data_IF_803333690421
#
_entry.id   IF_803333690421
#
_cell.length_a   1.000
_cell.length_b   1.000
_cell.length_c   1.000
_cell.angle_alpha   90.00
_cell.angle_beta   90.00
_cell.angle_gamma   90.00
#
_symmetry.space_group_name_H-M   'P 1'
#
loop_
_entity.id
_entity.type
_entity.pdbx_description
1 polymer ?
#
# COMPACT_ATOMS: atom_id res chain seq x y z
N UNK A 1 -32.41 0.79 5.82
CA UNK A 1 -30.45 1.37 5.61
C UNK A 1 -30.32 1.60 7.16
N UNK A 2 -31.03 1.97 8.32
CA UNK A 2 -30.55 1.77 9.50
C UNK A 2 -30.94 0.21 10.34
N UNK A 3 -31.73 -0.37 9.39
CA UNK A 3 -32.17 -1.53 10.00
C UNK A 3 -30.78 -2.54 9.69
N UNK A 4 -30.25 -2.94 8.23
CA UNK A 4 -30.12 -3.41 7.92
C UNK A 4 -28.47 -3.93 8.30
N UNK A 5 -27.86 -2.68 8.66
CA UNK A 5 -26.65 -2.38 9.08
C UNK A 5 -27.03 -2.99 10.35
N UNK A 6 -27.13 -2.55 11.34
CA UNK A 6 -27.44 -3.14 12.54
C UNK A 6 -28.18 -4.85 12.50
N UNK A 7 -28.86 -5.43 11.78
CA UNK A 7 -28.90 -7.07 11.94
C UNK A 7 -27.34 -6.88 11.41
N UNK A 8 -26.86 -6.91 10.09
CA UNK A 8 -25.50 -7.34 9.88
C UNK A 8 -24.40 -7.62 11.17
N UNK A 9 -24.37 -6.04 11.97
CA UNK A 9 -23.55 -6.29 12.92
C UNK A 9 -24.01 -7.10 14.13
N UNK A 10 -25.60 -7.43 14.53
CA UNK A 10 -25.61 -8.69 15.15
C UNK A 10 -25.48 -9.49 15.12
N UNK A 11 -25.54 -10.30 13.47
CA UNK A 11 -24.97 -11.25 12.92
C UNK A 11 -23.78 -11.79 12.91
N UNK A 12 -22.76 -10.54 13.51
CA UNK A 12 -21.45 -10.82 12.80
C UNK A 12 -20.58 -10.55 14.24
N UNK A 13 -21.08 -10.59 15.35
CA UNK A 13 -20.09 -10.48 16.17
C UNK A 13 -20.60 -11.20 17.58
N UNK A 14 -19.96 -11.78 18.47
CA UNK A 14 -20.24 -12.78 19.66
C UNK A 14 -21.21 -12.12 20.72
N UNK A 15 -21.95 -12.58 21.26
CA UNK A 15 -22.80 -12.38 22.48
C UNK A 15 -22.47 -11.35 23.29
N UNK A 16 -21.07 -11.66 24.02
CA UNK A 16 -20.36 -10.86 24.40
C UNK A 16 -20.16 -9.18 24.00
N UNK A 17 -19.63 -8.83 22.86
CA UNK A 17 -19.43 -7.93 22.18
C UNK A 17 -20.88 -7.18 21.65
N UNK A 18 -21.44 -7.87 21.45
CA UNK A 18 -22.47 -6.72 21.48
C UNK A 18 -23.16 -6.23 22.18
N UNK A 19 -23.21 -7.36 23.82
CA UNK A 19 -23.63 -6.44 24.80
C UNK A 19 -22.93 -5.30 25.46
N UNK A 20 -21.11 -5.20 25.61
CA UNK A 20 -20.63 -4.22 25.20
C UNK A 20 -20.95 -3.08 24.55
N UNK A 21 -21.49 -3.22 22.60
CA UNK A 21 -21.61 -2.30 22.17
C UNK A 21 -23.42 -1.35 22.59
N UNK A 22 -23.95 -2.35 23.27
CA UNK A 22 -25.33 -1.66 23.61
C UNK A 22 -25.47 -0.71 25.09
N UNK A 23 -24.20 -1.06 25.95
CA UNK A 23 -23.85 -0.49 27.05
C UNK A 23 -23.26 1.01 26.34
N UNK A 24 -22.19 0.81 25.41
CA UNK A 24 -21.78 2.17 24.92
C UNK A 24 -22.69 3.04 24.15
N UNK A 25 -23.72 2.93 23.35
CA UNK A 25 -24.26 3.35 22.82
C UNK A 25 -25.30 4.97 23.73
N UNK A 26 -24.59 4.54 25.39
CA UNK A 26 -25.11 5.39 26.78
C UNK A 26 -23.93 6.32 27.08
N UNK A 27 -22.83 6.08 26.74
CA UNK A 27 -21.19 6.85 26.58
C UNK A 27 -20.92 8.22 25.67
N UNK A 28 -20.01 9.04 26.67
CA UNK A 28 -19.74 9.80 26.10
C UNK A 28 -19.15 10.18 24.40
N UNK A 29 -19.12 10.76 23.81
CA UNK A 29 -18.88 10.60 22.25
C UNK A 29 -17.32 10.92 21.92
N UNK A 30 -16.37 10.61 23.41
CA UNK A 30 -15.10 10.94 23.01
C UNK A 30 -14.68 9.17 23.42
N UNK A 31 -15.51 8.14 24.01
CA UNK A 31 -14.98 7.06 24.09
C UNK A 31 -15.34 6.45 22.94
N UNK A 32 -16.80 7.10 22.16
CA UNK A 32 -16.98 6.12 20.77
C UNK A 32 -15.48 6.68 19.88
N UNK A 33 -14.97 7.64 20.13
CA UNK A 33 -13.93 7.60 18.93
C UNK A 33 -13.01 6.85 19.40
N UNK A 34 -12.65 6.64 20.78
CA UNK A 34 -11.40 5.25 21.05
C UNK A 34 -12.34 4.22 20.61
N UNK A 35 -13.61 3.83 20.46
CA UNK A 35 -13.78 2.72 20.00
C UNK A 35 -13.49 2.39 18.48
N UNK A 36 -14.24 3.78 17.90
CA UNK A 36 -14.19 4.02 16.87
C UNK A 36 -12.92 3.49 16.28
N UNK A 37 -11.17 3.94 16.95
CA UNK A 37 -10.21 3.60 16.77
C UNK A 37 -9.78 2.34 16.83
N UNK A 38 -10.02 1.64 17.93
CA UNK A 38 -9.75 0.17 18.02
C UNK A 38 -10.65 -0.83 16.62
N UNK A 39 -11.90 -0.24 16.36
CA UNK A 39 -12.67 -1.07 15.60
C UNK A 39 -12.14 -0.40 14.04
N UNK A 40 -11.52 0.80 13.99
CA UNK A 40 -11.13 1.24 12.43
C UNK A 40 -10.60 -0.29 11.45
N UNK A 41 -11.17 -0.18 10.12
CA UNK A 41 -10.24 -1.21 9.68
C UNK A 41 -9.05 -1.34 9.72
N UNK A 42 -8.06 -2.05 10.41
CA UNK A 42 -7.02 -2.42 10.69
C UNK A 42 -6.56 -3.31 9.36
N UNK A 43 -5.66 -2.47 8.31
CA UNK A 43 -5.10 -2.98 7.48
C UNK A 43 -3.85 -4.00 8.03
N UNK A 44 -3.21 -4.15 7.30
CA UNK A 44 -1.62 -4.86 8.08
C UNK A 44 -1.19 -3.58 8.48
N UNK A 45 -0.45 -3.81 9.25
CA UNK A 45 0.34 -2.72 10.68
C UNK A 45 2.12 -2.63 9.71
N UNK A 46 2.37 -1.97 9.15
CA UNK A 46 3.76 -1.75 7.95
C UNK A 46 5.01 -1.70 8.94
N UNK A 47 4.65 -1.87 9.86
CA UNK A 47 6.22 -1.23 11.13
C UNK A 47 6.23 -2.97 11.34
N UNK A 48 5.17 -3.64 11.87
CA UNK A 48 4.77 -5.06 12.17
C UNK A 48 4.97 -6.15 10.91
N UNK A 49 4.73 -5.50 9.41
CA UNK A 49 4.62 -6.49 8.49
C UNK A 49 6.32 -5.86 7.70
N UNK A 50 6.68 -4.58 8.00
CA UNK A 50 8.38 -4.86 7.92
C UNK A 50 8.89 -5.71 8.85
N UNK A 51 8.93 -5.77 10.11
CA UNK A 51 9.79 -6.73 10.96
C UNK A 51 9.88 -8.07 10.51
N UNK A 52 8.13 -8.52 10.02
CA UNK A 52 7.68 -9.53 9.64
C UNK A 52 8.81 -9.92 8.55
N UNK A 53 8.68 -9.41 7.45
CA UNK A 53 9.42 -9.44 6.12
C UNK A 53 10.79 -9.85 6.58
N UNK A 54 11.56 -8.59 7.53
CA UNK A 54 13.03 -9.20 7.43
C UNK A 54 12.81 -10.44 8.46
N UNK A 55 12.31 -11.06 9.15
CA UNK A 55 12.10 -12.18 9.62
C UNK A 55 12.12 -13.58 8.80
N UNK A 56 11.53 -13.21 7.54
CA UNK A 56 11.48 -13.96 6.74
C UNK A 56 12.21 -14.61 5.59
N UNK A 57 12.79 -13.32 5.01
CA UNK A 57 13.69 -12.68 4.00
C UNK A 57 14.94 -13.23 4.32
N UNK A 58 15.46 -14.04 3.46
CA UNK A 58 16.78 -14.51 3.74
C UNK A 58 17.59 -13.67 3.18
N UNK A 59 17.43 -12.62 2.31
CA UNK A 59 18.67 -12.01 1.44
C UNK A 59 17.30 -11.16 1.15
N UNK A 60 18.17 -9.32 1.75
CA UNK A 60 17.85 -8.39 1.22
C UNK A 60 17.91 -7.98 -0.55
N UNK A 61 18.36 -8.75 -0.88
CA UNK A 61 18.81 -8.89 -2.48
C UNK A 61 17.04 -9.65 -3.02
N UNK A 62 16.54 -10.33 -2.31
CA UNK A 62 15.30 -10.35 -2.65
C UNK A 62 14.17 -9.39 -2.64
N UNK A 63 14.17 -9.12 -1.51
CA UNK A 63 13.39 -7.66 -1.43
C UNK A 63 13.63 -6.27 -2.32
N UNK A 64 15.01 -6.29 -3.13
CA UNK A 64 14.82 -5.67 -3.94
C UNK A 64 15.14 -5.64 -5.56
N UNK A 65 14.82 -7.00 -5.75
CA UNK A 65 14.27 -7.56 -7.00
C UNK A 65 13.28 -8.03 -6.90
N UNK A 66 12.26 -7.90 -5.76
CA UNK A 66 10.68 -7.95 -6.04
C UNK A 66 10.46 -6.49 -5.80
N UNK A 67 10.74 -5.67 -5.34
CA UNK A 67 10.23 -3.79 -5.50
C UNK A 67 11.00 -3.68 -6.61
N UNK A 68 12.13 -3.68 -7.22
CA UNK A 68 12.51 -3.75 -9.06
C UNK A 68 11.42 -4.08 -10.19
N UNK A 69 10.77 -5.63 -9.40
CA UNK A 69 9.87 -6.14 -10.51
C UNK A 69 8.49 -5.08 -10.47
N UNK A 70 8.62 -4.81 -8.91
CA UNK A 70 7.06 -3.86 -8.97
C UNK A 70 6.75 -2.46 -9.89
N UNK A 71 8.37 -2.34 -9.74
CA UNK A 71 8.49 -0.67 -10.29
C UNK A 71 8.00 -0.89 -11.83
N UNK A 72 8.82 -2.62 -12.68
CA UNK A 72 8.58 -2.58 -14.11
C UNK A 72 7.30 -2.66 -14.46
N UNK A 73 7.06 -4.01 -13.45
CA UNK A 73 5.49 -4.93 -14.04
C UNK A 73 4.13 -4.89 -13.04
N UNK A 74 4.34 -4.25 -12.01
CA UNK A 74 3.37 -3.59 -11.09
C UNK A 74 2.84 -5.13 -10.28
N UNK A 75 2.18 -5.29 -9.53
CA UNK A 75 1.81 -6.43 -8.59
C UNK A 75 0.95 -7.65 -9.61
N UNK A 76 0.58 -7.73 -10.56
CA UNK A 76 0.01 -9.19 -11.26
C UNK A 76 1.77 -9.74 -11.78
N UNK A 77 1.68 -11.39 -11.42
CA UNK A 77 2.14 -12.39 -11.21
C UNK A 77 1.50 -13.43 -11.56
N UNK A 78 0.00 -13.21 -12.60
CA UNK A 78 -0.53 -14.64 -12.63
C UNK A 78 0.19 -15.83 -13.99
N UNK A 79 -0.58 -16.72 -13.97
CA UNK A 79 -0.64 -17.84 -15.04
C UNK A 79 -0.22 -17.00 -16.61
N UNK A 80 -0.58 -16.37 -16.58
CA UNK A 80 -0.44 -15.34 -17.95
C UNK A 80 0.31 -14.18 -18.18
N UNK A 81 0.76 -13.70 -16.75
CA UNK A 81 1.89 -12.88 -16.70
C UNK A 81 3.06 -13.97 -17.12
N UNK A 82 3.16 -14.75 -16.24
CA UNK A 82 4.46 -15.64 -16.10
C UNK A 82 4.90 -16.18 -17.05
N UNK A 83 3.82 -16.57 -17.88
CA UNK A 83 4.12 -17.33 -19.34
C UNK A 83 4.63 -16.19 -20.29
N UNK A 84 5.01 -14.53 -20.07
CA UNK A 84 5.69 -13.50 -21.17
C UNK A 84 6.86 -13.53 -19.80
N UNK A 85 7.19 -14.10 -19.04
CA UNK A 85 8.39 -13.72 -18.62
C UNK A 85 9.40 -14.60 -19.02
N UNK A 86 11.01 -14.05 -18.68
CA UNK A 86 12.04 -15.29 -19.15
C UNK A 86 11.88 -15.95 -18.24
N UNK A 87 12.62 -17.31 -18.16
CA UNK A 87 12.99 -18.41 -17.58
C UNK A 87 13.69 -18.26 -16.15
N UNK A 88 14.41 -17.07 -16.28
CA UNK A 88 15.57 -16.84 -15.06
C UNK A 88 13.76 -16.02 -13.80
N UNK A 89 13.18 -15.00 -14.64
CA UNK A 89 12.45 -13.73 -14.19
C UNK A 89 10.80 -14.78 -13.56
N UNK A 90 10.87 -16.25 -14.49
CA UNK A 90 10.05 -17.31 -13.54
C UNK A 90 10.39 -17.88 -12.36
N UNK A 91 11.86 -18.52 -12.33
CA UNK A 91 12.18 -18.92 -11.15
C UNK A 91 12.09 -18.23 -10.07
N UNK A 92 12.34 -17.10 -10.21
CA UNK A 92 12.48 -15.84 -9.27
C UNK A 92 11.46 -15.43 -8.81
N UNK A 93 9.90 -15.62 -9.65
CA UNK A 93 8.94 -15.40 -9.16
C UNK A 93 8.39 -16.79 -8.18
N UNK A 94 8.83 -17.98 -8.56
CA UNK A 94 8.52 -19.21 -7.98
C UNK A 94 9.41 -19.30 -6.82
N UNK A 95 10.56 -18.92 -6.74
CA UNK A 95 11.04 -18.55 -5.08
C UNK A 95 10.07 -17.97 -4.26
N UNK A 96 9.54 -16.88 -4.74
CA UNK A 96 8.84 -16.02 -4.21
C UNK A 96 8.10 -16.57 -3.62
N UNK A 97 6.98 -16.79 -4.39
CA UNK A 97 5.66 -17.61 -3.51
C UNK A 97 6.19 -19.24 -2.98
N UNK A 98 7.70 -19.71 -3.47
CA UNK A 98 7.89 -20.94 -2.55
C UNK A 98 7.98 -20.82 -1.20
N UNK A 99 9.18 -19.80 -0.86
CA UNK A 99 10.06 -19.35 0.22
C UNK A 99 9.31 -18.72 1.08
N UNK A 100 8.93 -17.35 0.43
CA UNK A 100 8.22 -16.64 1.12
C UNK A 100 6.74 -16.25 1.04
N UNK A 101 6.16 -17.48 0.66
CA UNK A 101 4.40 -17.22 0.79
C UNK A 101 3.39 -16.00 -0.27
N UNK A 102 4.77 -15.57 -1.24
CA UNK A 102 3.80 -14.18 -2.01
C UNK A 102 2.52 -14.88 -2.61
N UNK A 103 1.83 -13.96 -2.04
CA UNK A 103 -0.03 -14.13 -2.37
C UNK A 103 -0.62 -12.80 -3.47
N UNK A 104 -1.47 -13.11 -4.31
CA UNK A 104 -2.48 -12.31 -4.63
C UNK A 104 -3.56 -11.85 -4.07
N UNK A 105 -3.70 -12.37 -2.86
CA UNK A 105 -4.94 -12.41 -2.12
C UNK A 105 -4.27 -12.06 -0.52
N UNK A 106 -4.63 -10.97 -0.17
CA UNK A 106 -4.23 -10.16 1.20
C UNK A 106 -5.25 -11.05 2.11
N UNK A 107 -5.18 -12.15 2.54
CA UNK A 107 -6.45 -12.71 3.35
C UNK A 107 -6.28 -12.38 4.88
N UNK A 108 -4.76 -12.40 4.89
CA UNK A 108 -4.44 -12.19 6.56
C UNK A 108 -3.20 -10.79 6.80
N UNK A 109 -2.91 -10.40 7.71
CA UNK A 109 -2.05 -9.73 8.23
C UNK A 109 -0.64 -9.84 7.76
N UNK A 110 -0.41 -10.74 7.82
CA UNK A 110 1.01 -11.43 7.61
C UNK A 110 1.37 -11.41 5.75
N UNK A 111 0.07 -12.00 5.45
CA UNK A 111 0.09 -12.16 3.93
C UNK A 111 0.97 -11.18 2.89
N UNK A 112 2.30 -12.06 2.44
CA UNK A 112 3.12 -11.31 1.46
C UNK A 112 2.32 -10.88 0.14
N UNK A 113 2.07 -9.58 -0.49
CA UNK A 113 2.16 -9.25 -1.47
C UNK A 113 2.95 -8.41 -1.78
N UNK A 114 2.94 -8.00 -3.18
CA UNK A 114 4.01 -6.90 -3.79
C UNK A 114 3.52 -5.31 -3.38
N UNK A 115 2.25 -5.52 -3.42
CA UNK A 115 1.92 -3.99 -2.66
C UNK A 115 2.37 -4.15 -1.19
N UNK A 116 2.01 -4.80 -0.38
CA UNK A 116 2.27 -4.88 1.15
C UNK A 116 4.17 -4.36 0.72
N UNK A 117 4.54 -5.31 0.63
CA UNK A 117 6.09 -5.17 0.48
C UNK A 117 6.95 -3.80 -0.15
N UNK A 118 6.26 -2.93 -1.36
CA UNK A 118 6.28 -1.57 -2.00
C UNK A 118 6.35 -0.62 -0.65
N UNK A 119 4.90 -1.09 0.18
CA UNK A 119 4.54 0.08 1.02
C UNK A 119 5.32 -0.02 2.60
N UNK A 120 6.17 -1.35 2.71
CA UNK A 120 6.87 -1.00 3.76
C UNK A 120 8.18 -1.25 3.49
N UNK A 121 8.12 -0.77 2.42
CA UNK A 121 9.95 -0.61 1.86
C UNK A 121 9.52 1.16 0.52
N UNK A 122 9.30 1.58 1.22
CA UNK A 122 8.72 3.12 0.20
C UNK A 122 10.34 3.92 0.03
N UNK A 123 11.11 4.11 0.92
CA UNK A 123 12.61 4.20 0.58
C UNK A 123 12.97 3.71 -0.99
N UNK A 124 13.34 2.32 -0.54
CA UNK A 124 13.71 1.44 -1.60
C UNK A 124 13.48 1.79 -2.75
N UNK A 125 11.37 1.61 -2.96
CA UNK A 125 11.15 1.92 -4.14
C UNK A 125 11.43 3.45 -5.10
N UNK A 126 11.29 4.53 -4.08
CA UNK A 126 11.80 6.05 -4.62
C UNK A 126 12.92 5.79 -5.23
N UNK A 127 14.50 4.88 -4.36
CA UNK A 127 15.79 4.98 -4.79
C UNK A 127 15.65 4.42 -6.12
N UNK A 128 15.51 3.13 -6.70
CA UNK A 128 14.88 1.84 -7.69
C UNK A 128 14.49 3.37 -8.33
N UNK A 129 13.58 3.98 -8.56
CA UNK A 129 12.85 5.15 -9.65
C UNK A 129 13.96 5.99 -9.85
N UNK A 130 14.81 6.84 -8.98
CA UNK A 130 15.57 7.47 -9.34
C UNK A 130 16.86 6.79 -10.31
N UNK A 131 17.54 5.70 -9.35
CA UNK A 131 18.51 4.80 -10.40
C UNK A 131 18.35 4.66 -12.24
N UNK A 132 17.02 3.88 -12.00
CA UNK A 132 16.51 2.86 -12.96
C UNK A 132 14.88 3.32 -13.47
N UNK A 133 14.75 4.59 -13.17
CA UNK A 133 13.30 5.07 -13.67
C UNK A 133 13.00 4.88 -15.00
N UNK A 134 14.06 5.10 -15.91
CA UNK A 134 14.24 4.51 -17.82
C UNK A 134 13.78 3.29 -17.97
N UNK A 135 14.17 2.38 -17.16
CA UNK A 135 13.70 0.95 -17.02
C UNK A 135 12.02 0.61 -16.18
N UNK A 136 11.24 1.43 -15.62
CA UNK A 136 10.95 1.31 -14.97
C UNK A 136 9.48 1.75 -15.56
N UNK A 137 8.04 0.91 -15.09
CA UNK A 137 6.87 1.47 -16.01
C UNK A 137 6.08 2.71 -14.86
N UNK A 138 6.78 3.86 -15.16
CA UNK A 138 6.62 4.89 -14.82
C UNK A 138 6.15 6.06 -15.87
N UNK A 139 4.60 6.02 -16.55
CA UNK A 139 3.96 7.09 -17.31
C UNK A 139 4.21 8.73 -16.46
N UNK A 140 4.85 9.22 -17.66
CA UNK A 140 5.04 10.87 -17.40
C UNK A 140 3.33 11.09 -18.22
N UNK A 141 2.68 12.26 -17.15
CA UNK A 141 1.56 12.71 -17.96
C UNK A 141 2.03 14.44 -18.04
N UNK A 142 0.97 15.25 -19.22
CA UNK A 142 0.54 16.18 -18.82
C UNK A 142 0.85 17.30 -17.67
N UNK A 143 1.14 18.32 -16.86
CA UNK A 143 0.40 18.92 -16.14
C UNK A 143 0.54 18.41 -14.64
N UNK A 144 1.60 16.96 -14.37
CA UNK A 144 1.89 16.58 -13.47
C UNK A 144 3.18 16.81 -13.53
N UNK A 145 3.81 17.48 -12.05
CA UNK A 145 4.87 18.46 -11.72
C UNK A 145 5.47 17.39 -10.40
N UNK A 146 5.10 16.46 -10.27
CA UNK A 146 5.63 15.40 -8.65
C UNK A 146 6.55 14.61 -9.41
N UNK A 147 7.62 14.96 -8.55
CA UNK A 147 8.94 14.18 -8.93
C UNK A 147 8.89 12.70 -9.11
N UNK A 148 9.55 11.67 -10.15
CA UNK A 148 9.56 11.02 -10.63
C UNK A 148 9.60 9.60 -9.48
N UNK A 149 10.38 9.92 -8.33
CA UNK A 149 10.67 9.15 -7.38
C UNK A 149 9.61 8.84 -6.47
N UNK A 150 8.53 10.08 -6.76
CA UNK A 150 7.51 9.99 -6.01
C UNK A 150 6.24 9.02 -6.46
N UNK A 151 6.20 8.78 -7.73
CA UNK A 151 5.32 7.87 -9.00
C UNK A 151 5.11 6.77 -8.84
N UNK A 152 4.68 6.41 -7.41
CA UNK A 152 4.43 4.73 -7.06
C UNK A 152 3.09 4.63 -6.01
N UNK A 153 2.30 4.10 -5.78
CA UNK A 153 0.89 3.29 -5.48
C UNK A 153 0.67 4.07 -3.96
N UNK A 154 2.09 3.64 -2.91
CA UNK A 154 1.85 3.93 -1.70
C UNK A 154 3.26 4.95 -1.25
N UNK A 155 3.55 6.16 -2.19
CA UNK A 155 3.85 7.55 -2.02
C UNK A 155 3.02 8.64 -0.97
N UNK A 156 1.75 8.15 -1.02
CA UNK A 156 1.13 9.58 -0.14
C UNK A 156 1.56 9.38 1.09
N UNK A 157 2.14 8.68 1.56
CA UNK A 157 3.16 8.05 3.12
C UNK A 157 3.69 8.84 2.90
N UNK A 158 4.64 9.79 2.47
CA UNK A 158 5.67 10.19 2.62
C UNK A 158 5.90 11.77 1.89
N UNK A 159 4.92 12.12 1.53
CA UNK A 159 4.48 13.18 1.08
C UNK A 159 4.39 14.41 2.51
N UNK A 160 4.88 15.68 2.26
CA UNK A 160 5.20 16.52 3.21
C UNK A 160 3.81 17.50 2.93
N UNK A 161 2.94 17.59 1.89
CA UNK A 161 1.98 18.72 2.14
C UNK A 161 0.67 18.36 0.82
N UNK A 162 -0.72 18.86 1.61
CA UNK A 162 -1.33 18.51 0.74
C UNK A 162 -1.30 18.71 -1.24
N UNK A 163 -0.81 19.60 -1.12
CA UNK A 163 -0.33 20.01 -2.61
C UNK A 163 0.52 19.22 -3.57
N UNK A 164 1.69 18.51 -2.73
CA UNK A 164 2.06 17.39 -3.80
C UNK A 164 1.04 15.89 -3.27
N UNK A 165 -0.15 16.00 -2.47
CA UNK A 165 -0.90 15.07 -2.49
C UNK A 165 -1.85 15.17 -4.13
N UNK A 166 -2.22 16.24 -4.06
CA UNK A 166 -3.09 16.94 -5.30
C UNK A 166 -2.47 16.35 -6.63
N UNK A 167 -0.85 16.30 -6.33
CA UNK A 167 -0.38 16.43 -7.66
C UNK A 167 0.05 14.68 -8.18
N UNK A 168 0.33 14.32 -6.84
CA UNK A 168 0.50 12.86 -6.66
C UNK A 168 -0.68 12.54 -7.09
N UNK A 169 -2.21 13.12 -7.06
CA UNK A 169 -3.70 12.44 -7.03
C UNK A 169 -3.77 12.35 -8.64
N UNK A 170 -3.37 13.55 -9.42
CA UNK A 170 -3.09 13.98 -11.16
C UNK A 170 -3.02 12.64 -11.65
N UNK A 171 -1.68 12.04 -11.19
CA UNK A 171 -0.51 11.17 -11.63
C UNK A 171 -1.08 9.94 -11.62
N UNK A 172 -1.51 9.57 -10.32
CA UNK A 172 -2.36 8.15 -10.12
C UNK A 172 -3.61 7.54 -10.60
N UNK A 173 -4.33 9.04 -10.84
CA UNK A 173 -5.60 8.93 -11.63
C UNK A 173 -4.98 8.53 -13.12
N UNK A 174 -4.70 9.04 -14.05
CA UNK A 174 -4.33 8.91 -15.07
C UNK A 174 -3.46 7.70 -15.21
N UNK A 175 -2.72 7.38 -14.10
CA UNK A 175 -1.78 5.73 -14.46
C UNK A 175 -3.04 4.85 -13.62
N UNK A 176 -3.83 4.70 -13.06
CA UNK A 176 -5.26 4.03 -13.01
C UNK A 176 -5.76 3.76 -14.33
N UNK A 177 -6.12 4.65 -14.99
CA UNK A 177 -6.71 4.38 -16.36
C UNK A 177 -6.07 3.38 -17.28
N UNK A 178 -4.74 3.79 -17.57
CA UNK A 178 -3.69 2.89 -18.41
C UNK A 178 -3.58 1.36 -17.79
N UNK A 179 -3.63 0.94 -16.16
CA UNK A 179 -3.52 -0.34 -15.39
C UNK A 179 -4.40 -1.16 -15.44
N UNK A 180 -5.69 -0.24 -15.35
CA UNK A 180 -7.01 -0.80 -15.01
C UNK A 180 -8.65 0.23 -15.79
N UNK A 181 -8.23 0.04 -17.03
CA UNK A 181 -9.25 0.46 -17.74
C UNK A 181 -10.60 0.35 -17.87
N UNK A 182 -10.94 -0.43 -17.97
CA UNK A 182 -12.30 -1.45 -18.01
C UNK A 182 -12.89 -1.02 -16.27
N UNK A 183 -11.74 -0.85 -15.12
CA UNK A 183 -12.34 -0.59 -13.51
C UNK A 183 -11.75 0.71 -12.96
N UNK A 184 -10.98 1.28 -13.68
CA UNK A 184 -10.56 2.96 -13.30
C UNK A 184 -11.79 3.27 -12.13
N UNK A 185 -11.35 4.18 -11.04
CA UNK A 185 -12.38 5.18 -10.53
C UNK A 185 -11.45 6.19 -9.51
N UNK A 186 -11.60 6.90 -10.04
CA UNK A 186 -10.82 8.55 -9.49
C UNK A 186 -11.20 8.57 -7.51
N UNK A 187 -12.30 8.10 -7.42
CA UNK A 187 -12.95 7.99 -5.91
C UNK A 187 -12.24 7.20 -5.01
N UNK A 188 -12.09 5.76 -5.56
CA UNK A 188 -11.03 4.68 -5.24
C UNK A 188 -9.58 5.45 -5.07
N UNK A 189 -9.07 6.03 -5.62
CA UNK A 189 -7.87 6.42 -6.14
C UNK A 189 -7.62 7.22 -4.80
N UNK A 190 -8.22 8.77 -4.84
CA UNK A 190 -8.12 9.53 -3.86
C UNK A 190 -8.81 8.84 -2.33
N UNK A 191 -9.76 8.00 -2.18
CA UNK A 191 -9.80 6.93 -0.91
C UNK A 191 -8.51 6.89 -0.06
N UNK A 192 -8.12 5.87 -1.14
CA UNK A 192 -6.75 5.45 -0.46
C UNK A 192 -5.64 6.15 -0.40
N UNK A 193 -4.98 6.84 -1.46
CA UNK A 193 -4.20 7.72 -1.39
C UNK A 193 -4.53 8.63 0.00
N UNK A 194 -5.68 8.94 0.53
CA UNK A 194 -5.94 10.13 1.40
C UNK A 194 -5.39 8.93 2.91
N UNK A 195 -5.69 7.69 3.08
CA UNK A 195 -5.40 6.83 3.83
C UNK A 195 -4.06 6.84 4.34
N UNK A 196 -3.46 7.00 2.91
CA UNK A 196 -2.09 6.67 2.97
C UNK A 196 -1.00 7.86 3.55
N UNK A 197 -1.78 8.69 3.04
CA UNK A 197 -1.39 10.28 3.37
C UNK A 197 -1.76 10.86 4.78
N UNK A 198 -2.99 10.24 5.09
CA UNK A 198 -3.17 10.83 6.67
C UNK A 198 -2.70 9.77 7.87
N UNK A 199 -2.26 8.72 7.19
CA UNK A 199 -1.44 7.31 8.40
C UNK A 199 -0.54 8.11 9.31
N UNK A 200 -0.80 7.24 10.22
CA UNK A 200 0.21 7.93 11.40
C UNK A 200 1.40 6.74 11.39
N UNK A 201 1.60 5.92 10.54
CA UNK A 201 2.54 4.92 10.47
C UNK A 201 3.85 6.07 9.94
N UNK A 202 3.96 7.40 9.51
CA UNK A 202 5.11 7.90 9.73
C UNK A 202 4.79 9.34 9.97
N UNK A 203 5.40 9.40 11.23
CA UNK A 203 5.20 11.44 11.39
C UNK A 203 5.78 12.27 10.81
N UNK A 204 5.70 13.50 10.72
CA UNK A 204 5.74 14.75 9.70
C UNK A 204 7.85 14.55 9.40
N UNK A 205 8.56 14.21 11.10
CA UNK A 205 9.59 14.04 11.30
C UNK A 205 10.38 12.87 10.14
N UNK A 206 9.93 11.33 10.71
CA UNK A 206 10.29 10.88 9.69
C UNK A 206 9.79 11.07 8.34
N UNK A 207 9.18 11.50 7.81
CA UNK A 207 8.63 11.99 6.35
C UNK A 207 9.42 12.90 5.68
N UNK A 208 10.07 13.90 6.50
CA UNK A 208 10.99 14.80 5.47
C UNK A 208 12.26 14.01 5.88
N UNK A 209 12.46 13.47 7.11
CA UNK A 209 14.23 12.10 6.76
C UNK A 209 14.38 11.51 6.08
N UNK A 210 12.79 10.85 5.49
CA UNK A 210 13.16 9.79 4.54
C UNK A 210 13.04 10.48 3.05
N UNK A 211 12.77 11.79 3.17
CA UNK A 211 12.53 12.82 1.65
C UNK A 211 13.81 13.13 1.64
N UNK A 212 14.71 13.75 2.42
CA UNK A 212 16.12 14.18 2.72
C UNK A 212 16.70 12.99 2.11
N UNK A 213 17.28 12.12 2.89
CA UNK A 213 17.84 11.00 2.49
C UNK A 213 17.46 10.78 0.60
N UNK A 214 16.39 10.53 0.44
CA UNK A 214 16.28 9.96 -1.30
C UNK A 214 16.73 11.34 -2.34
N UNK A 215 15.97 12.78 -1.72
CA UNK A 215 16.66 13.66 -2.46
C UNK A 215 18.46 13.84 -2.38
N UNK A 216 18.60 13.06 -1.35
CA UNK A 216 19.88 13.17 -1.63
C UNK A 216 21.11 12.58 -3.12
N UNK A 217 20.19 11.51 -3.35
CA UNK A 217 20.60 10.45 -4.31
C UNK A 217 20.07 10.59 -5.75
N UNK A 218 19.67 12.22 -6.06
CA UNK A 218 19.00 12.97 -7.00
C UNK A 218 20.53 13.73 -7.54
#
# INVERSE_FOLDING_TARGET
MKDDLFNYLESTISDDLWYGFIETLNTDPEEWKKWFEIFKYQGYGPLEFKSYLESIFVEITDIRSLLYYYCCKGTKYNKKTLAKCTKELRDTINKWVNIYGLSTNPDSPTTVTISRVAAAYLEEVAEILIKRGSECRIFNFKDVTIPTYLRFSSAPSILLNEDEFKDWLKWAVENDKIINPEKSNMSNVEKFGRISFNSSLHDEASRKRIREHIESLT
#
